data_IF_464537408809
#
_entry.id   IF_464537408809
#
_cell.length_a   1.000
_cell.length_b   1.000
_cell.length_c   1.000
_cell.angle_alpha   90.00
_cell.angle_beta   90.00
_cell.angle_gamma   90.00
#
_symmetry.space_group_name_H-M   'P 1'
#
loop_
_entity.id
_entity.type
_entity.pdbx_description
1 polymer ?
#
# COMPACT_ATOMS: atom_id res chain seq x y z
N UNK A 1 -5.77 -10.46 9.18
CA UNK A 1 -6.15 -9.13 9.34
C UNK A 1 -6.42 -9.13 10.89
N UNK A 2 -5.70 -8.42 11.85
CA UNK A 2 -6.02 -8.49 13.10
C UNK A 2 -6.57 -6.85 14.00
N UNK A 3 -7.61 -7.16 14.87
CA UNK A 3 -8.49 -5.84 15.50
C UNK A 3 -8.20 -6.36 16.96
N UNK A 4 -7.75 -5.34 17.66
CA UNK A 4 -7.48 -5.10 19.17
C UNK A 4 -8.34 -4.24 19.40
N UNK A 5 -9.55 -4.09 20.41
CA UNK A 5 -10.21 -3.11 21.31
C UNK A 5 -10.30 -3.29 22.64
N UNK A 6 -10.07 -2.37 23.14
CA UNK A 6 -10.08 -1.99 24.78
C UNK A 6 -11.52 -1.51 24.82
N UNK A 7 -12.50 -2.16 26.47
CA UNK A 7 -13.78 -1.92 26.59
C UNK A 7 -13.38 -1.29 28.13
N UNK A 8 -14.02 -0.19 28.03
CA UNK A 8 -14.25 0.50 29.77
C UNK A 8 -14.70 0.11 30.23
N UNK A 9 -15.02 0.54 31.57
CA UNK A 9 -16.31 0.06 32.59
C UNK A 9 -17.41 0.32 32.31
N UNK A 10 -17.96 1.38 31.33
CA UNK A 10 -19.11 1.83 31.14
C UNK A 10 -19.59 1.33 29.61
N UNK A 11 -18.80 0.14 29.68
CA UNK A 11 -18.96 -0.90 27.91
C UNK A 11 -18.97 -0.20 26.72
N UNK A 12 -17.98 0.56 26.73
CA UNK A 12 -17.07 1.73 25.51
C UNK A 12 -16.24 1.16 24.56
N UNK A 13 -15.72 1.17 24.14
CA UNK A 13 -14.47 0.88 23.18
C UNK A 13 -14.07 2.42 23.40
N UNK A 14 -12.85 2.39 24.40
CA UNK A 14 -11.69 3.46 24.51
C UNK A 14 -10.87 3.38 23.92
N UNK A 15 -10.36 2.23 23.44
CA UNK A 15 -9.02 2.12 22.20
C UNK A 15 -9.27 1.47 21.34
N UNK A 16 -8.34 1.49 19.57
CA UNK A 16 -8.59 0.36 18.89
C UNK A 16 -7.08 0.64 18.06
N UNK A 17 -6.82 -0.75 18.10
CA UNK A 17 -5.43 -1.08 17.33
C UNK A 17 -5.47 -1.87 15.99
N UNK A 18 -5.79 -1.58 14.38
CA UNK A 18 -6.28 -2.21 13.64
C UNK A 18 -5.03 -2.34 12.49
N UNK A 19 -4.26 -3.82 12.44
CA UNK A 19 -3.36 -4.68 11.37
C UNK A 19 -3.90 -4.98 10.21
N UNK A 20 -3.58 -4.69 9.81
CA UNK A 20 -4.09 -4.38 7.94
C UNK A 20 -3.64 -5.60 7.38
N UNK A 21 -4.06 -6.45 6.64
CA UNK A 21 -2.73 -7.05 5.37
C UNK A 21 -1.85 -6.68 4.77
N UNK A 22 -2.78 -5.72 3.74
CA UNK A 22 -1.57 -4.77 3.19
C UNK A 22 -0.74 -4.07 3.91
N UNK A 23 -0.46 -3.55 4.83
CA UNK A 23 0.35 -3.07 5.17
C UNK A 23 1.46 -4.23 5.86
N UNK A 24 1.42 -4.88 6.56
CA UNK A 24 1.72 -6.31 6.70
C UNK A 24 2.68 -6.75 5.24
N UNK A 25 2.18 -7.27 3.78
CA UNK A 25 2.29 -7.59 2.75
C UNK A 25 3.48 -6.81 2.57
N UNK A 26 3.47 -4.75 2.75
CA UNK A 26 4.16 -3.83 2.04
C UNK A 26 5.63 -4.53 1.54
N UNK A 27 6.07 -4.93 2.84
CA UNK A 27 7.65 -5.25 2.98
C UNK A 27 7.72 -6.17 1.93
N UNK A 28 6.78 -7.35 1.36
CA UNK A 28 7.59 -8.61 0.96
C UNK A 28 7.40 -7.78 -0.55
N UNK A 29 6.17 -7.12 -0.65
CA UNK A 29 5.71 -6.55 -2.48
C UNK A 29 7.51 -5.89 -2.26
N UNK A 30 7.79 -5.04 -1.70
CA UNK A 30 8.94 -4.54 -1.93
C UNK A 30 10.49 -5.20 -2.21
N UNK A 31 10.31 -6.51 -1.25
CA UNK A 31 11.36 -7.08 -1.40
C UNK A 31 11.44 -7.64 -2.48
N UNK A 32 10.18 -7.67 -2.98
CA UNK A 32 10.17 -8.64 -4.63
C UNK A 32 10.38 -7.91 -5.71
N UNK A 33 9.95 -6.55 -5.46
CA UNK A 33 10.20 -5.43 -6.53
C UNK A 33 12.15 -5.40 -6.82
N UNK A 34 12.56 -5.32 -5.54
CA UNK A 34 13.97 -5.10 -5.14
C UNK A 34 14.95 -6.82 -6.03
N UNK A 35 14.28 -7.77 -5.84
CA UNK A 35 14.25 -9.47 -6.58
C UNK A 35 13.73 -9.34 -8.25
N UNK A 36 13.12 -8.41 -8.70
CA UNK A 36 12.99 -8.45 -10.09
C UNK A 36 13.75 -7.30 -10.36
N UNK A 37 14.35 -6.51 -10.19
CA UNK A 37 15.30 -5.46 -10.57
C UNK A 37 15.90 -6.22 -11.53
N UNK A 38 17.20 -6.97 -11.38
CA UNK A 38 18.01 -7.47 -12.26
C UNK A 38 17.19 -8.04 -13.75
N UNK A 39 16.14 -8.32 -13.73
CA UNK A 39 15.07 -8.81 -14.85
C UNK A 39 14.27 -7.79 -15.77
N UNK A 40 14.57 -6.50 -14.91
CA UNK A 40 13.88 -5.72 -15.85
C UNK A 40 14.70 -4.20 -16.65
N UNK A 41 16.14 -4.79 -16.25
CA UNK A 41 17.42 -3.96 -17.22
C UNK A 41 16.95 -4.30 -18.62
N UNK A 42 17.28 -3.01 -19.33
CA UNK A 42 16.97 -3.23 -21.11
C UNK A 42 15.91 -3.40 -21.35
N UNK A 43 14.74 -3.61 -20.85
CA UNK A 43 13.68 -3.55 -20.81
C UNK A 43 12.64 -2.14 -21.30
N UNK A 44 11.66 -1.95 -22.15
CA UNK A 44 11.00 -0.65 -22.59
C UNK A 44 10.37 -0.16 -21.31
N UNK A 45 10.06 0.96 -20.75
CA UNK A 45 9.12 1.19 -19.43
C UNK A 45 7.82 0.75 -19.70
N UNK A 46 6.91 0.35 -20.78
CA UNK A 46 5.85 -0.11 -20.78
C UNK A 46 5.93 -1.55 -20.25
N UNK A 47 6.33 -1.97 -20.47
CA UNK A 47 7.00 -3.73 -20.17
C UNK A 47 7.59 -3.56 -18.23
N UNK A 48 8.28 -2.76 -18.12
CA UNK A 48 8.62 -2.50 -16.65
C UNK A 48 7.43 -2.16 -15.92
N UNK A 49 6.55 -1.11 -16.09
CA UNK A 49 5.39 -0.53 -15.62
C UNK A 49 4.61 -1.99 -15.72
N UNK A 50 4.14 -2.75 -17.20
CA UNK A 50 3.52 -3.82 -16.55
C UNK A 50 3.83 -5.29 -15.40
N UNK A 51 5.43 -5.11 -15.82
CA UNK A 51 5.63 -6.14 -14.85
C UNK A 51 5.46 -5.76 -13.34
N UNK A 52 6.01 -4.58 -12.96
CA UNK A 52 5.67 -4.10 -11.58
C UNK A 52 4.26 -4.25 -11.65
N UNK A 53 3.24 -3.70 -12.37
CA UNK A 53 2.29 -3.59 -11.67
C UNK A 53 1.06 -5.06 -11.36
N UNK A 54 1.69 -6.23 -12.36
CA UNK A 54 1.23 -7.63 -12.16
C UNK A 54 2.09 -7.58 -10.65
N UNK A 55 2.93 -7.28 -10.31
CA UNK A 55 3.44 -8.10 -9.22
C UNK A 55 2.31 -7.14 -7.75
N UNK A 56 2.65 -5.99 -7.71
CA UNK A 56 1.67 -5.58 -7.05
C UNK A 56 0.23 -6.00 -6.73
N UNK A 57 -0.38 -6.20 -8.23
CA UNK A 57 -1.52 -6.51 -8.39
C UNK A 57 -1.67 -8.02 -7.19
N UNK A 58 -0.73 -9.04 -8.23
CA UNK A 58 -0.42 -10.34 -6.95
C UNK A 58 -0.94 -10.33 -5.39
N UNK A 59 -0.51 -8.99 -4.77
CA UNK A 59 -1.13 -9.00 -3.64
C UNK A 59 -2.10 -8.75 -3.17
N UNK A 60 -3.43 -8.57 -4.20
CA UNK A 60 -4.40 -7.35 -3.88
C UNK A 60 -4.82 -6.30 -2.71
N UNK A 61 -3.62 -5.75 -3.11
CA UNK A 61 -3.90 -4.54 -2.10
C UNK A 61 -4.24 -3.44 -2.22
N UNK A 62 -5.56 -3.67 -1.19
CA UNK A 62 -6.55 -2.50 -0.79
C UNK A 62 -5.85 -1.43 -0.27
N UNK A 63 -5.75 -0.43 -1.14
CA UNK A 63 -5.09 1.20 -0.52
C UNK A 63 -6.35 1.85 0.99
N UNK A 64 -7.20 1.66 0.42
CA UNK A 64 -8.32 2.25 0.98
C UNK A 64 -8.09 1.68 2.49
N UNK A 65 -7.95 -0.07 2.75
CA UNK A 65 -8.15 -0.62 4.12
C UNK A 65 -6.62 0.16 4.73
N UNK A 66 -5.63 0.47 4.01
CA UNK A 66 -4.02 0.03 4.54
C UNK A 66 -3.38 1.24 5.41
N UNK A 67 -4.20 2.47 4.99
CA UNK A 67 -4.52 4.30 5.71
C UNK A 67 -5.80 4.01 6.41
N UNK A 68 -5.37 4.54 7.90
CA UNK A 68 -6.17 4.53 9.07
C UNK A 68 -6.89 6.28 9.13
N UNK A 69 -5.87 7.19 9.13
CA UNK A 69 -6.09 8.85 9.25
C UNK A 69 -5.08 9.43 8.34
N UNK A 70 -5.57 10.38 7.52
CA UNK A 70 -4.29 11.57 7.31
C UNK A 70 -4.76 12.60 8.07
N UNK A 71 -4.35 13.16 8.85
CA UNK A 71 -4.31 14.57 9.25
C UNK A 71 -3.52 15.91 8.22
N UNK A 72 -4.28 16.18 7.71
CA UNK A 72 -3.99 17.03 6.43
C UNK A 72 -3.74 18.41 6.57
N UNK A 73 -2.76 19.54 6.42
CA UNK A 73 -2.28 20.92 6.35
C UNK A 73 -2.40 20.59 5.02
N UNK A 74 -3.24 21.53 3.82
CA UNK A 74 -3.52 21.42 2.81
C UNK A 74 -2.21 21.77 2.20
N UNK A 75 -1.39 20.74 1.52
CA UNK A 75 0.14 21.18 0.86
C UNK A 75 -0.25 20.74 -0.30
N UNK A 76 -0.11 21.91 -1.48
CA UNK A 76 -0.54 22.02 -2.95
C UNK A 76 0.31 20.28 -3.24
N UNK A 77 -0.94 19.74 -4.12
CA UNK A 77 -0.55 18.61 -4.90
C UNK A 77 0.13 18.41 -5.96
N UNK A 78 1.48 18.73 -5.80
CA UNK A 78 2.54 18.19 -6.82
C UNK A 78 2.33 16.90 -7.89
N UNK A 79 1.59 16.66 -8.69
CA UNK A 79 1.30 15.41 -9.20
C UNK A 79 2.72 14.53 -9.82
N UNK A 80 3.45 13.86 -8.82
CA UNK A 80 4.46 13.54 -9.11
C UNK A 80 4.33 12.09 -10.31
N UNK A 81 3.41 11.56 -10.33
CA UNK A 81 3.55 10.80 -11.10
C UNK A 81 2.21 11.14 -12.89
N UNK A 82 2.71 10.85 -13.79
CA UNK A 82 2.01 10.86 -14.86
C UNK A 82 1.07 9.89 -15.14
N UNK A 83 -0.35 9.76 -14.66
CA UNK A 83 -0.89 8.41 -14.95
C UNK A 83 -1.15 8.59 -16.81
N UNK A 84 -0.64 8.26 -17.65
CA UNK A 84 -1.10 7.57 -18.85
C UNK A 84 -2.02 7.10 -19.06
N UNK A 85 -3.74 7.23 -19.16
CA UNK A 85 -4.51 6.43 -19.53
C UNK A 85 -4.66 6.63 -21.03
N UNK A 86 -4.37 5.81 -22.34
CA UNK A 86 -4.79 5.29 -23.32
C UNK A 86 -6.36 5.59 -23.71
#
# INVERSE_FOLDING_TARGET
MLFKYQVGSLGRVVSADCVIPTNQNHANIQKKMEALTPRLSGLPESEIERLLSMLVRAYDPCISCSTHLLETEQRKAERPVRFIRT
#
